data_IF_528829874889
#
_entry.id   IF_528829874889
#
_cell.length_a   1.000
_cell.length_b   1.000
_cell.length_c   1.000
_cell.angle_alpha   90.00
_cell.angle_beta   90.00
_cell.angle_gamma   90.00
#
_symmetry.space_group_name_H-M   'P 1'
#
loop_
_entity.id
_entity.type
_entity.pdbx_description
1 polymer ?
#
# COMPACT_ATOMS: atom_id res chain seq x y z
N UNK A 1 17.89 3.07 18.43
CA UNK A 1 17.15 4.12 19.23
C UNK A 1 17.50 4.23 20.50
N UNK A 2 17.50 6.05 20.85
CA UNK A 2 17.52 6.12 22.16
C UNK A 2 16.24 6.46 23.08
N UNK A 3 16.51 6.65 24.45
CA UNK A 3 15.34 6.68 25.56
C UNK A 3 13.95 7.58 25.20
N UNK A 4 14.26 8.79 24.15
CA UNK A 4 13.83 9.71 24.16
C UNK A 4 12.68 8.96 22.68
N UNK A 5 13.49 8.42 21.54
CA UNK A 5 12.76 7.63 20.85
C UNK A 5 11.79 6.70 20.90
N UNK A 6 12.36 5.89 21.90
CA UNK A 6 11.61 4.75 22.51
C UNK A 6 10.19 5.25 22.70
N UNK A 7 10.29 6.07 23.57
CA UNK A 7 9.13 6.90 24.67
C UNK A 7 8.20 7.43 23.55
N UNK A 8 8.93 7.68 22.76
CA UNK A 8 7.90 8.35 21.44
C UNK A 8 6.87 7.70 20.73
N UNK A 9 7.79 6.03 20.46
CA UNK A 9 6.76 5.13 19.50
C UNK A 9 5.70 4.65 21.10
N UNK A 10 6.46 4.29 22.15
CA UNK A 10 5.56 4.01 22.77
C UNK A 10 3.63 4.78 22.84
N UNK A 11 4.19 6.31 23.08
CA UNK A 11 3.71 7.41 23.30
C UNK A 11 2.13 7.19 22.16
N UNK A 12 3.10 6.76 20.64
CA UNK A 12 2.20 6.85 19.88
C UNK A 12 1.53 5.74 20.07
N UNK A 13 1.95 4.10 19.77
CA UNK A 13 1.33 3.15 20.14
C UNK A 13 0.17 3.36 21.18
N UNK A 14 -0.09 3.96 22.37
CA UNK A 14 -0.68 4.15 23.41
C UNK A 14 -1.72 5.18 22.76
N UNK A 15 -1.42 5.82 22.01
CA UNK A 15 -2.38 6.81 21.69
C UNK A 15 -2.48 8.39 22.59
N UNK A 16 -1.34 7.98 22.76
CA UNK A 16 -0.59 9.58 23.89
C UNK A 16 -0.60 10.78 23.04
N UNK A 17 0.11 9.99 21.99
CA UNK A 17 1.12 11.30 21.13
C UNK A 17 -0.12 11.18 19.60
N UNK A 18 -0.70 11.93 18.88
CA UNK A 18 -0.94 11.73 17.86
C UNK A 18 -0.15 11.49 17.00
N UNK A 19 -0.79 10.28 15.66
CA UNK A 19 0.00 9.72 14.50
C UNK A 19 0.68 10.87 13.82
N UNK A 20 0.03 11.57 13.87
CA UNK A 20 0.55 12.63 12.55
C UNK A 20 1.77 13.27 13.09
N UNK A 21 2.00 13.96 14.23
CA UNK A 21 3.01 14.97 14.94
C UNK A 21 3.83 14.27 15.21
N UNK A 22 3.60 12.77 15.87
CA UNK A 22 4.87 11.44 16.37
C UNK A 22 5.80 11.12 14.46
N UNK A 23 5.08 11.34 13.74
CA UNK A 23 5.35 10.66 12.26
C UNK A 23 6.53 12.45 11.80
N UNK A 24 6.14 12.78 11.78
CA UNK A 24 6.64 14.56 11.47
C UNK A 24 7.80 14.94 12.29
N UNK A 25 8.07 14.62 13.63
CA UNK A 25 9.21 14.55 14.77
C UNK A 25 10.15 13.21 14.13
N UNK A 26 9.90 11.94 13.63
CA UNK A 26 10.49 11.09 13.12
C UNK A 26 10.87 11.25 12.19
N UNK A 27 10.53 11.67 11.14
CA UNK A 27 11.04 12.59 9.97
C UNK A 27 12.03 13.28 10.10
N UNK A 28 11.66 14.21 10.73
CA UNK A 28 12.31 15.79 10.65
C UNK A 28 13.73 15.56 11.63
N UNK A 29 13.61 14.70 12.49
CA UNK A 29 14.80 14.81 13.74
C UNK A 29 15.47 13.54 13.98
N UNK A 30 14.88 12.52 13.41
CA UNK A 30 15.95 11.41 13.64
C UNK A 30 16.72 10.74 12.66
N UNK A 31 17.58 10.30 12.94
CA UNK A 31 18.87 9.51 11.91
C UNK A 31 17.86 8.56 10.88
N UNK A 32 18.29 7.87 9.85
CA UNK A 32 17.67 7.41 9.27
C UNK A 32 17.66 5.76 9.85
N UNK A 33 18.90 4.95 10.63
CA UNK A 33 18.28 3.76 10.98
C UNK A 33 17.67 4.04 12.31
N UNK A 34 17.43 4.77 12.79
CA UNK A 34 16.39 5.20 14.19
C UNK A 34 15.00 5.38 13.47
N UNK A 35 14.54 6.23 12.41
CA UNK A 35 14.17 6.55 11.43
C UNK A 35 13.21 4.60 11.01
N UNK A 36 13.95 4.17 10.68
CA UNK A 36 13.45 3.17 9.61
C UNK A 36 12.86 2.35 10.83
N UNK A 37 13.45 2.02 12.06
CA UNK A 37 13.47 1.03 13.14
C UNK A 37 11.94 1.72 13.52
N UNK A 38 12.05 3.08 14.00
CA UNK A 38 10.99 3.50 14.67
C UNK A 38 9.20 3.47 13.63
N UNK A 39 9.51 3.48 12.69
CA UNK A 39 8.67 3.54 11.81
C UNK A 39 7.78 1.79 11.40
N UNK A 40 9.26 1.05 11.47
CA UNK A 40 9.05 -0.88 11.29
C UNK A 40 7.98 -1.10 13.12
N UNK A 41 8.65 -0.64 13.86
CA UNK A 41 7.93 -0.60 15.26
C UNK A 41 6.66 -0.22 15.18
N UNK A 42 6.12 1.08 14.40
CA UNK A 42 4.63 1.37 14.59
C UNK A 42 3.85 0.85 13.32
N UNK A 43 4.19 -0.04 12.45
CA UNK A 43 3.61 -0.73 11.41
C UNK A 43 3.15 -2.28 11.84
N UNK A 44 4.60 -2.65 12.41
CA UNK A 44 4.40 -4.09 12.88
C UNK A 44 3.38 -4.64 14.12
N UNK A 45 3.21 -3.02 15.10
CA UNK A 45 2.18 -3.52 16.00
C UNK A 45 0.89 -3.35 15.81
N UNK A 46 -0.16 -4.04 16.18
CA UNK A 46 -1.20 -4.14 16.23
C UNK A 46 -2.73 -2.94 17.03
N UNK A 47 -1.59 -2.02 16.98
CA UNK A 47 -2.25 -1.25 17.53
C UNK A 47 -3.07 0.04 16.95
N UNK A 48 -4.14 0.79 17.52
CA UNK A 48 -4.82 2.06 16.13
C UNK A 48 -4.19 2.79 15.20
N UNK A 49 -3.13 3.57 15.94
CA UNK A 49 -2.20 3.81 15.11
C UNK A 49 -1.19 3.25 14.24
N UNK A 50 -1.03 2.11 14.50
CA UNK A 50 -0.36 0.92 13.79
C UNK A 50 -1.05 0.82 12.43
N UNK A 51 -2.35 0.32 12.54
CA UNK A 51 -3.68 0.24 11.61
C UNK A 51 -3.97 1.53 10.49
N UNK A 52 -4.02 2.84 11.56
CA UNK A 52 -4.08 3.91 10.64
C UNK A 52 -2.99 4.04 9.91
N UNK A 53 -1.57 4.00 10.19
CA UNK A 53 -0.35 4.41 9.62
C UNK A 53 -0.26 3.42 8.16
N UNK A 54 -0.55 1.80 8.46
CA UNK A 54 -0.53 0.63 7.28
C UNK A 54 -1.63 1.59 6.50
N UNK A 55 -3.69 1.07 6.46
CA UNK A 55 -4.46 1.84 5.97
C UNK A 55 -4.05 2.82 4.86
N UNK A 56 -3.17 4.04 5.63
CA UNK A 56 -3.18 5.02 4.68
C UNK A 56 -1.91 4.81 3.84
N UNK A 57 -0.76 4.12 4.21
CA UNK A 57 0.57 3.71 2.86
C UNK A 57 0.01 2.61 2.30
N UNK A 58 -1.09 1.25 2.67
CA UNK A 58 -1.39 0.35 1.81
C UNK A 58 -3.15 0.21 2.14
N UNK A 59 -3.58 1.05 1.42
CA UNK A 59 -4.89 1.20 1.51
C UNK A 59 -6.31 -0.66 1.57
N UNK A 60 -6.31 -0.70 2.80
CA UNK A 60 -7.64 -1.62 2.33
C UNK A 60 -8.90 -1.80 1.89
N UNK A 61 -9.54 -0.17 1.43
CA UNK A 61 -10.92 -0.35 1.02
C UNK A 61 -10.33 0.78 -0.06
N UNK A 62 -11.32 1.51 -1.06
CA UNK A 62 -11.61 2.60 -1.84
C UNK A 62 -11.78 3.51 -1.46
N UNK A 63 -12.44 3.82 -0.79
CA UNK A 63 -12.34 5.06 0.33
C UNK A 63 -11.21 5.37 1.05
N UNK A 64 -10.19 4.85 1.04
CA UNK A 64 -9.22 5.22 1.51
C UNK A 64 -7.93 5.64 1.13
N UNK A 65 -8.28 5.56 0.01
CA UNK A 65 -7.46 6.16 -1.74
C UNK A 65 -7.22 7.66 -1.57
N UNK A 66 -5.93 7.98 -1.62
CA UNK A 66 -5.43 9.80 -1.10
C UNK A 66 -5.91 10.25 -0.04
N UNK A 67 -6.09 9.51 1.09
CA UNK A 67 -5.86 9.98 2.16
C UNK A 67 -4.70 10.27 2.79
N UNK A 68 -4.44 11.43 3.12
CA UNK A 68 -3.02 11.72 3.09
C UNK A 68 -2.33 11.81 4.86
N UNK A 69 -1.91 11.14 5.53
CA UNK A 69 -1.45 11.31 6.81
C UNK A 69 -0.40 12.41 7.37
N UNK A 70 0.01 12.80 5.98
CA UNK A 70 1.83 13.34 6.13
C UNK A 70 1.19 15.04 6.13
N UNK A 71 1.48 15.59 7.44
CA UNK A 71 1.39 17.07 7.07
C UNK A 71 2.37 17.80 5.69
N UNK A 72 1.90 18.30 5.30
CA UNK A 72 2.64 18.88 3.80
C UNK A 72 3.78 20.33 4.81
N UNK A 73 4.95 19.69 5.32
CA UNK A 73 5.35 20.42 5.85
C UNK A 73 7.04 20.43 5.29
N UNK A 74 7.75 21.73 4.97
CA UNK A 74 8.83 21.81 4.15
C UNK A 74 10.01 20.61 5.28
N UNK A 75 10.71 19.85 3.75
CA UNK A 75 11.74 18.86 4.52
C UNK A 75 12.21 19.22 3.61
N UNK A 76 14.45 19.19 3.96
CA UNK A 76 14.69 18.75 3.40
C UNK A 76 15.19 17.37 2.28
N UNK A 77 15.65 17.90 1.33
CA UNK A 77 15.36 17.15 0.24
C UNK A 77 16.05 15.16 0.33
N UNK A 78 17.12 15.04 1.33
CA UNK A 78 17.46 14.31 1.67
C UNK A 78 16.98 13.48 2.54
N UNK A 79 16.24 14.51 3.67
CA UNK A 79 15.45 13.82 4.82
C UNK A 79 14.16 13.27 4.64
N UNK A 80 13.41 14.04 2.78
CA UNK A 80 12.19 13.43 2.74
C UNK A 80 13.00 11.83 2.01
N UNK A 81 14.06 11.87 0.97
CA UNK A 81 14.54 10.87 0.13
C UNK A 81 14.68 9.39 1.69
N UNK A 82 14.93 10.25 2.13
CA UNK A 82 15.58 9.07 3.45
C UNK A 82 13.99 8.40 4.13
N UNK A 83 13.30 9.54 4.50
CA UNK A 83 11.72 9.06 4.69
C UNK A 83 11.27 8.28 3.77
N UNK A 84 11.21 7.80 2.75
CA UNK A 84 10.60 7.46 2.03
C UNK A 84 11.44 6.15 1.22
N UNK A 85 12.18 5.93 1.86
CA UNK A 85 13.14 4.95 1.65
C UNK A 85 13.03 4.00 2.79
N UNK A 86 12.63 4.99 4.31
CA UNK A 86 12.56 3.96 5.34
C UNK A 86 11.12 3.43 5.22
N UNK A 87 10.16 3.90 4.60
CA UNK A 87 9.01 3.40 4.33
C UNK A 87 8.96 2.35 3.82
N UNK A 88 9.84 2.31 2.36
CA UNK A 88 9.40 1.12 1.16
C UNK A 88 10.48 -0.14 1.72
N UNK A 89 11.56 0.66 2.63
CA UNK A 89 12.06 -1.12 3.19
C UNK A 89 11.16 -1.62 4.18
N UNK A 90 10.68 -1.01 4.91
CA UNK A 90 9.51 -1.44 6.18
C UNK A 90 8.32 -2.10 5.03
N UNK A 91 8.12 -1.84 4.19
CA UNK A 91 7.02 -2.42 3.12
C UNK A 91 6.89 -3.55 2.28
N UNK A 92 8.40 -3.64 2.05
CA UNK A 92 9.37 -4.52 1.57
C UNK A 92 8.74 -5.71 0.93
N UNK A 93 7.66 -6.66 2.10
CA UNK A 93 7.21 -7.95 1.71
C UNK A 93 6.24 -8.13 0.85
N UNK A 94 4.97 -6.71 1.25
CA UNK A 94 3.62 -5.99 0.47
C UNK A 94 4.03 -5.63 -0.56
N UNK A 95 5.08 -4.89 -0.74
CA UNK A 95 5.59 -4.67 -2.01
C UNK A 95 5.77 -5.90 -3.07
N UNK A 96 7.01 -6.51 -2.51
CA UNK A 96 7.20 -7.88 -3.63
C UNK A 96 5.77 -8.48 -3.90
N UNK A 97 4.92 -8.82 -3.06
CA UNK A 97 3.91 -9.68 -3.17
C UNK A 97 3.45 -8.99 -4.57
N UNK A 98 2.70 -7.55 -4.34
CA UNK A 98 1.84 -6.76 -5.24
C UNK A 98 3.08 -6.63 -6.54
N UNK A 99 4.20 -6.64 -6.66
CA UNK A 99 4.94 -6.73 -7.88
C UNK A 99 5.00 -8.52 -8.83
N UNK A 100 4.99 -8.83 -8.07
CA UNK A 100 4.20 -11.11 -8.26
C UNK A 100 3.26 -11.02 -8.93
N UNK A 101 1.86 -10.71 -8.03
CA UNK A 101 1.25 -10.70 -8.53
C UNK A 101 0.55 -9.92 -10.29
N UNK A 102 1.29 -8.42 -10.18
CA UNK A 102 1.04 -8.20 -11.05
C UNK A 102 1.68 -8.78 -12.38
N UNK A 103 3.02 -8.82 -11.90
CA UNK A 103 3.73 -9.74 -13.42
C UNK A 103 2.93 -11.28 -13.93
N UNK A 104 2.26 -11.83 -12.86
CA UNK A 104 1.42 -13.17 -13.29
C UNK A 104 0.03 -12.59 -13.88
N UNK A 105 -0.73 -11.63 -13.45
CA UNK A 105 -1.56 -10.46 -13.62
C UNK A 105 -1.27 -10.67 -15.72
N UNK A 106 0.13 -9.70 -15.81
CA UNK A 106 0.44 -9.42 -16.95
C UNK A 106 0.97 -10.34 -18.14
N UNK A 107 1.24 -11.89 -17.60
CA UNK A 107 1.34 -12.64 -17.99
C UNK A 107 0.31 -13.29 -18.48
N UNK A 108 -0.77 -13.44 -17.72
CA UNK A 108 -2.75 -14.09 -18.12
C UNK A 108 -2.55 -13.36 -19.43
N UNK A 109 -2.96 -11.82 -18.74
CA UNK A 109 -3.61 -11.34 -20.12
C UNK A 109 -2.82 -11.89 -21.69
N UNK A 110 -1.39 -11.46 -21.50
CA UNK A 110 -0.67 -12.09 -22.76
C UNK A 110 -0.76 -12.99 -23.39
N UNK A 111 -1.45 -14.42 -22.77
CA UNK A 111 -1.57 -15.32 -22.86
C UNK A 111 -3.33 -15.78 -23.23
N UNK A 112 -4.00 -14.83 -23.20
CA UNK A 112 -5.23 -14.50 -23.09
C UNK A 112 -5.95 -15.67 -21.82
N UNK A 113 -5.65 -15.75 -20.93
CA UNK A 113 -6.09 -16.55 -19.58
C UNK A 113 -6.73 -15.50 -18.63
N UNK A 114 -7.56 -15.22 -18.77
CA UNK A 114 -8.97 -13.92 -18.28
C UNK A 114 -9.11 -14.31 -17.26
N UNK A 115 -8.78 -15.82 -16.61
CA UNK A 115 -9.44 -16.40 -15.36
C UNK A 115 -8.66 -16.20 -14.47
N UNK A 116 -7.18 -16.51 -14.59
CA UNK A 116 -6.34 -16.50 -14.08
C UNK A 116 -5.99 -14.92 -13.90
N UNK A 117 -5.96 -14.17 -14.73
CA UNK A 117 -5.88 -12.50 -14.57
C UNK A 117 -6.95 -12.02 -13.72
N UNK A 118 -7.43 -12.31 -13.35
CA UNK A 118 -8.94 -12.12 -12.57
C UNK A 118 -8.38 -12.33 -11.29
N UNK A 119 -7.94 -14.00 -10.85
CA UNK A 119 -7.77 -14.07 -9.43
C UNK A 119 -6.41 -13.31 -9.43
N UNK A 120 -5.59 -13.49 -10.26
CA UNK A 120 -4.27 -12.63 -9.55
C UNK A 120 -4.88 -10.76 -8.96
N UNK A 121 -5.93 -10.28 -9.76
CA UNK A 121 -5.87 -8.95 -9.53
C UNK A 121 -6.83 -8.88 -7.65
N UNK A 122 -7.68 -10.34 -7.94
CA UNK A 122 -8.01 -10.40 -6.64
C UNK A 122 -7.03 -10.87 -5.25
N UNK A 123 -6.33 -11.39 -5.78
CA UNK A 123 -4.99 -11.50 -4.60
C UNK A 123 -4.09 -10.02 -4.63
N UNK A 124 -4.52 -9.63 -5.37
CA UNK A 124 -3.51 -8.31 -5.06
C UNK A 124 -4.81 -7.32 -3.94
N UNK A 125 -5.75 -7.26 -4.32
CA UNK A 125 -6.73 -6.72 -3.23
C UNK A 125 -7.20 -7.32 -1.90
N UNK A 126 -7.03 -8.55 -1.97
CA UNK A 126 -7.42 -9.42 -0.95
C UNK A 126 -5.28 -9.56 0.52
N UNK A 127 -4.82 -10.01 -0.48
CA UNK A 127 -3.42 -9.39 0.35
C UNK A 127 -2.42 -8.80 0.46
N UNK A 128 -3.05 -7.38 0.06
CA UNK A 128 -1.93 -6.05 -0.30
C UNK A 128 -2.50 -5.07 -0.15
N UNK A 129 -3.27 -4.49 -1.63
CA UNK A 129 -3.83 -3.41 -0.97
C UNK A 129 -4.76 -3.06 -1.82
N UNK A 130 -6.06 -2.22 -2.05
CA UNK A 130 -6.54 -1.59 -3.50
C UNK A 130 -5.95 -0.60 -3.66
N UNK A 131 -5.75 -0.39 -5.12
CA UNK A 131 -5.24 0.56 -5.86
C UNK A 131 -5.83 0.93 -6.80
N UNK A 132 -5.38 2.42 -7.38
CA UNK A 132 -6.01 2.70 -8.53
C UNK A 132 -5.93 1.78 -10.07
N UNK A 133 -4.78 1.56 -9.83
CA UNK A 133 -4.14 0.60 -11.22
C UNK A 133 -5.12 -0.99 -10.75
N UNK A 134 -5.30 -1.47 -9.77
CA UNK A 134 -6.27 -2.72 -9.77
C UNK A 134 -7.16 -2.15 -10.48
N UNK A 135 -7.96 -1.03 -9.57
CA UNK A 135 -9.45 -0.48 -10.17
C UNK A 135 -9.29 -0.88 -11.72
N UNK A 136 -8.26 0.35 -12.17
CA UNK A 136 -8.73 0.27 -13.37
C UNK A 136 -8.58 -1.13 -14.60
N UNK A 137 -7.79 -2.33 -14.11
CA UNK A 137 -7.44 -3.31 -14.77
C UNK A 137 -8.75 -4.50 -14.35
N UNK A 138 -9.27 -4.42 -12.95
CA UNK A 138 -10.80 -5.01 -12.71
C UNK A 138 -11.90 -4.94 -14.00
N UNK A 139 -11.96 -3.19 -14.09
CA UNK A 139 -13.17 -2.64 -14.58
C UNK A 139 -12.83 -2.87 -16.51
N UNK A 140 -11.19 -2.84 -16.68
CA UNK A 140 -11.19 -3.44 -17.76
C UNK A 140 -11.63 -4.75 -18.20
N UNK A 141 -11.39 -5.75 -17.49
CA UNK A 141 -11.42 -7.31 -17.28
C UNK A 141 -13.00 -7.22 -17.41
N UNK A 142 -13.70 -6.97 -16.41
CA UNK A 142 -15.12 -6.62 -16.71
C UNK A 142 -15.45 -6.52 -17.94
N UNK A 143 -15.53 -5.33 -18.60
CA UNK A 143 -16.06 -5.21 -20.04
C UNK A 143 -15.39 -5.90 -20.81
N UNK A 144 -13.94 -7.03 -20.67
CA UNK A 144 -13.58 -7.69 -22.04
C UNK A 144 -14.31 -8.88 -22.03
N UNK A 145 -14.72 -9.14 -20.71
CA UNK A 145 -15.36 -10.41 -20.41
C UNK A 145 -16.64 -10.33 -20.64
N UNK A 146 -17.25 -9.34 -20.38
CA UNK A 146 -18.84 -8.71 -20.92
C UNK A 146 -18.82 -8.66 -22.82
N UNK A 147 -17.71 -8.31 -23.53
CA UNK A 147 -17.93 -8.01 -24.74
C UNK A 147 -17.60 -9.80 -25.51
N UNK A 148 -17.00 -10.42 -24.85
CA UNK A 148 -16.35 -11.95 -25.56
C UNK A 148 -17.41 -12.34 -24.88
N UNK A 149 -18.73 -12.65 -24.01
CA UNK A 149 -19.90 -12.82 -24.00
C UNK A 149 -20.71 -12.55 -24.82
N UNK A 150 -20.74 -11.56 -25.19
CA UNK A 150 -21.66 -10.90 -25.92
C UNK A 150 -21.36 -11.33 -28.15
N UNK A 151 -20.49 -11.23 -27.81
CA UNK A 151 -19.83 -11.65 -28.99
C UNK A 151 -19.99 -13.06 -29.75
N UNK A 152 -19.86 -14.60 -28.48
CA UNK A 152 -19.57 -15.56 -28.73
C UNK A 152 -21.08 -15.77 -29.04
N UNK A 153 -22.02 -15.48 -28.03
CA UNK A 153 -23.17 -15.15 -28.37
C UNK A 153 -24.08 -15.17 -29.43
N UNK A 154 -23.82 -13.79 -30.38
CA UNK A 154 -24.27 -13.19 -31.61
C UNK A 154 -23.45 -14.56 -32.52
N UNK A 155 -22.06 -15.06 -32.59
CA UNK A 155 -21.50 -15.86 -33.81
C UNK A 155 -22.07 -17.29 -33.44
N UNK A 156 -22.48 -17.61 -32.25
CA UNK A 156 -23.84 -19.07 -32.18
C UNK A 156 -25.01 -18.69 -32.63
N UNK A 157 -25.22 -18.01 -32.63
CA UNK A 157 -27.12 -17.62 -33.33
C UNK A 157 -27.23 -17.08 -34.76
N UNK A 158 -26.31 -17.17 -35.58
CA UNK A 158 -26.12 -17.46 -37.38
C UNK A 158 -26.04 -18.29 -37.64
#
# INVERSE_FOLDING_TARGET
MNIKQKKLIIDIQLGRRKLTSGLAEIRNEWDFKAMEQGIGQIIKVNTVSGRELRNNLLPCRYDNLGENLFEKGFCEFDRQLNWIIAILNNLSDPINTYLRYRDQYENALILGDYDNAIKCLDKIEEEVCVSLWGLDNSIFMHNTSSTFFWLFFHLLHE
#
